data_IF_490749664294
#
_entry.id   IF_490749664294
#
_cell.length_a   1.000
_cell.length_b   1.000
_cell.length_c   1.000
_cell.angle_alpha   90.00
_cell.angle_beta   90.00
_cell.angle_gamma   90.00
#
_symmetry.space_group_name_H-M   'P 1'
#
loop_
_entity.id
_entity.type
_entity.pdbx_description
1 polymer ?
#
# COMPACT_ATOMS: atom_id res chain seq x y z
N UNK A 1 44.02 7.01 -32.40
CA UNK A 1 42.52 6.40 -32.10
C UNK A 1 42.17 6.28 -30.47
N UNK A 2 41.27 7.38 -30.36
CA UNK A 2 40.64 7.68 -29.13
C UNK A 2 39.65 6.85 -29.15
N UNK A 3 39.37 5.90 -28.06
CA UNK A 3 37.66 5.10 -27.88
C UNK A 3 37.08 5.87 -27.39
N UNK A 4 36.19 6.88 -27.39
CA UNK A 4 35.00 7.24 -26.84
C UNK A 4 34.66 5.65 -26.42
N UNK A 5 34.75 5.01 -25.27
CA UNK A 5 34.18 4.15 -25.00
C UNK A 5 33.27 5.29 -23.70
N UNK A 6 32.19 5.82 -24.09
CA UNK A 6 30.96 6.34 -23.73
C UNK A 6 30.87 5.06 -22.74
N UNK A 7 30.62 4.60 -21.97
CA UNK A 7 30.03 3.87 -20.87
C UNK A 7 28.59 4.26 -20.62
N UNK A 8 27.73 3.88 -21.70
CA UNK A 8 26.28 4.40 -21.61
C UNK A 8 25.50 3.54 -19.93
N UNK A 9 26.01 4.17 -18.91
CA UNK A 9 25.44 3.86 -17.32
C UNK A 9 23.62 4.27 -18.07
N UNK A 10 23.38 2.94 -17.28
CA UNK A 10 21.92 2.59 -17.43
C UNK A 10 21.43 3.66 -16.69
N UNK A 11 20.31 4.54 -16.77
CA UNK A 11 19.65 5.45 -15.76
C UNK A 11 19.33 4.61 -15.11
N UNK A 12 19.45 5.13 -13.28
CA UNK A 12 19.11 4.35 -12.56
C UNK A 12 17.62 4.06 -12.13
N UNK A 13 17.24 2.93 -12.02
CA UNK A 13 15.89 2.36 -12.03
C UNK A 13 15.09 2.50 -10.73
N UNK A 14 14.24 3.71 -10.20
CA UNK A 14 13.61 3.35 -8.91
C UNK A 14 13.04 2.35 -8.34
N UNK A 15 13.15 1.45 -7.31
CA UNK A 15 12.96 0.29 -6.86
C UNK A 15 11.49 0.08 -5.76
N UNK A 16 10.70 1.30 -6.27
CA UNK A 16 9.42 1.36 -5.86
C UNK A 16 8.13 1.57 -7.03
N UNK A 17 8.71 2.46 -7.82
CA UNK A 17 8.20 2.54 -9.26
C UNK A 17 8.37 2.22 -10.19
N UNK A 18 9.80 1.87 -10.54
CA UNK A 18 10.35 1.10 -11.52
C UNK A 18 10.52 1.95 -12.95
N UNK A 19 10.72 2.98 -12.72
CA UNK A 19 10.58 4.23 -13.58
C UNK A 19 12.20 4.54 -13.34
N UNK A 20 12.83 4.63 -14.58
CA UNK A 20 14.11 5.24 -14.94
C UNK A 20 14.02 6.51 -14.37
N UNK A 21 14.75 7.26 -13.72
CA UNK A 21 15.05 8.26 -12.64
C UNK A 21 16.62 8.84 -12.98
N UNK A 22 16.52 9.82 -13.26
CA UNK A 22 17.68 11.25 -13.50
C UNK A 22 18.43 11.26 -11.85
N UNK A 23 19.36 11.50 -12.11
CA UNK A 23 20.46 10.93 -10.76
C UNK A 23 19.62 12.61 -9.93
N UNK A 24 19.45 13.36 -10.27
CA UNK A 24 19.07 14.47 -9.71
C UNK A 24 17.50 14.57 -8.80
N UNK A 25 16.74 13.35 -9.74
CA UNK A 25 15.05 12.63 -9.15
C UNK A 25 15.46 11.93 -7.84
N UNK A 26 16.95 11.43 -7.94
CA UNK A 26 17.04 10.35 -6.73
C UNK A 26 16.55 11.01 -5.04
N UNK A 27 16.48 10.49 -4.48
CA UNK A 27 16.11 10.65 -3.04
C UNK A 27 17.54 10.60 -2.29
N UNK A 28 17.67 11.50 -1.68
CA UNK A 28 19.03 11.74 -0.66
C UNK A 28 18.29 11.46 0.45
N UNK A 29 18.69 10.38 1.02
CA UNK A 29 18.30 9.88 2.67
C UNK A 29 19.72 10.49 3.39
N UNK A 30 19.23 10.94 4.56
CA UNK A 30 20.61 11.17 5.64
C UNK A 30 20.67 9.93 5.96
N UNK A 31 20.25 8.92 6.28
CA UNK A 31 20.87 7.97 7.15
C UNK A 31 21.72 6.96 5.87
N UNK A 32 21.44 7.17 4.90
CA UNK A 32 22.01 5.99 3.97
C UNK A 32 23.20 6.89 3.73
N UNK A 33 23.41 8.07 3.57
CA UNK A 33 24.46 8.90 2.68
C UNK A 33 25.03 8.55 1.72
N UNK A 34 26.44 8.92 1.45
CA UNK A 34 26.80 8.25 0.41
C UNK A 34 26.29 7.06 -0.43
N UNK A 35 26.23 5.74 0.69
CA UNK A 35 26.10 4.46 0.20
C UNK A 35 24.99 4.23 -0.45
N UNK A 36 24.06 5.33 -0.58
CA UNK A 36 22.62 5.21 -1.26
C UNK A 36 22.75 5.18 -2.84
N UNK A 37 23.68 5.70 -3.31
CA UNK A 37 24.64 6.11 -4.78
C UNK A 37 24.74 4.69 -5.35
N UNK A 38 26.07 4.23 -4.23
CA UNK A 38 26.90 2.81 -4.59
C UNK A 38 25.80 1.39 -4.65
N UNK A 39 24.41 1.19 -4.45
CA UNK A 39 23.73 0.28 -4.28
C UNK A 39 22.92 0.19 -5.19
N UNK A 40 22.61 -0.96 -5.73
CA UNK A 40 21.63 -1.04 -6.69
C UNK A 40 20.31 -1.05 -7.11
N UNK A 41 20.01 -0.78 -5.16
CA UNK A 41 18.52 -0.20 -4.95
C UNK A 41 18.45 0.94 -4.99
N UNK A 42 17.86 1.56 -5.60
CA UNK A 42 17.51 3.21 -5.91
C UNK A 42 16.35 3.62 -5.39
N UNK A 43 16.18 4.62 -5.22
CA UNK A 43 14.59 5.33 -4.98
C UNK A 43 14.42 7.07 -5.58
N UNK A 44 13.44 7.58 -5.81
CA UNK A 44 13.23 8.50 -6.64
C UNK A 44 13.02 9.61 -5.48
N UNK A 45 12.84 10.27 -4.95
CA UNK A 45 12.09 11.63 -4.25
C UNK A 45 11.09 11.52 -3.94
N UNK A 46 10.21 11.21 -4.98
CA UNK A 46 8.48 11.37 -5.24
C UNK A 46 7.96 10.13 -4.63
N UNK A 47 8.61 8.63 -4.84
CA UNK A 47 8.30 7.71 -4.11
C UNK A 47 8.72 7.53 -2.64
N UNK A 48 10.01 8.36 -1.94
CA UNK A 48 10.12 8.32 -0.62
C UNK A 48 8.99 9.47 -0.20
N UNK A 49 9.00 10.55 -0.78
CA UNK A 49 7.73 11.94 0.01
C UNK A 49 6.16 10.90 0.00
N UNK A 50 5.65 10.24 -0.82
CA UNK A 50 4.49 9.32 -0.29
C UNK A 50 4.52 8.68 0.67
N UNK A 51 6.02 8.02 0.92
CA UNK A 51 6.03 7.26 2.39
C UNK A 51 5.38 7.90 3.35
N UNK A 52 6.69 9.27 3.71
CA UNK A 52 6.30 10.14 4.42
C UNK A 52 4.90 11.00 4.30
N UNK A 53 4.52 11.16 3.52
CA UNK A 53 2.85 11.53 3.28
C UNK A 53 2.13 10.53 4.21
N UNK A 54 2.29 9.25 3.74
CA UNK A 54 1.33 8.29 4.25
C UNK A 54 1.19 7.27 5.43
N UNK A 55 3.09 8.40 6.03
CA UNK A 55 3.43 7.69 7.49
C UNK A 55 3.07 9.00 8.37
N UNK A 56 2.07 9.86 8.53
CA UNK A 56 1.40 10.88 9.08
C UNK A 56 2.86 11.71 8.89
N UNK A 57 3.65 12.33 8.24
CA UNK A 57 4.93 12.97 8.10
C UNK A 57 5.96 12.52 8.48
N UNK A 58 6.14 11.26 8.99
CA UNK A 58 7.32 10.16 9.17
C UNK A 58 7.42 9.19 8.51
N UNK A 59 8.29 8.38 7.88
CA UNK A 59 8.24 7.38 7.22
C UNK A 59 9.99 6.19 7.68
N UNK A 60 9.68 4.66 7.59
CA UNK A 60 11.11 4.32 7.61
C UNK A 60 11.55 4.52 6.41
N UNK A 61 13.11 4.80 6.16
CA UNK A 61 13.41 4.52 4.78
C UNK A 61 13.67 2.95 4.23
N UNK A 62 13.24 2.97 3.15
CA UNK A 62 13.27 1.81 2.56
C UNK A 62 14.02 0.74 2.39
N UNK A 63 15.29 1.24 2.81
CA UNK A 63 16.48 0.77 2.82
C UNK A 63 16.62 0.49 4.20
N UNK A 64 17.33 0.84 4.66
CA UNK A 64 17.50 0.70 6.28
C UNK A 64 16.69 1.05 7.69
N UNK A 65 15.36 1.55 7.08
CA UNK A 65 14.43 1.88 7.84
C UNK A 65 14.50 2.65 9.42
N UNK A 66 15.88 3.60 9.52
CA UNK A 66 15.67 4.51 9.84
C UNK A 66 14.34 5.36 10.16
N UNK A 67 13.81 6.24 10.44
CA UNK A 67 13.25 7.13 10.50
C UNK A 67 13.63 8.45 9.48
N UNK A 68 12.85 9.14 8.64
CA UNK A 68 12.72 9.81 8.19
C UNK A 68 11.53 10.87 7.99
N UNK A 69 11.69 11.99 7.64
CA UNK A 69 10.69 13.12 7.77
C UNK A 69 11.41 13.85 6.22
N UNK A 70 10.52 14.57 5.87
CA UNK A 70 10.69 16.08 5.23
C UNK A 70 10.18 17.73 5.75
N UNK A 71 11.10 18.14 5.49
CA UNK A 71 11.53 19.29 6.18
C UNK A 71 11.84 20.33 4.77
N UNK A 72 11.03 21.95 4.80
CA UNK A 72 11.84 22.95 3.63
C UNK A 72 11.88 22.25 2.57
N UNK A 73 11.76 21.11 1.75
CA UNK A 73 12.07 20.80 0.70
C UNK A 73 13.30 19.30 1.04
N UNK A 74 13.57 19.13 2.20
CA UNK A 74 14.90 18.44 1.94
C UNK A 74 14.58 17.29 2.70
N UNK A 75 14.50 15.96 2.35
CA UNK A 75 14.72 14.73 3.74
C UNK A 75 15.63 15.11 5.19
N UNK A 76 15.46 14.74 6.41
CA UNK A 76 15.86 14.87 7.09
C UNK A 76 15.48 13.48 7.98
N UNK A 77 17.06 13.39 9.36
CA UNK A 77 16.50 12.55 9.86
C UNK A 77 15.59 12.82 10.91
N UNK A 78 14.57 11.58 11.08
CA UNK A 78 13.49 11.82 12.20
C UNK A 78 13.63 11.06 13.60
N UNK A 79 13.47 11.80 14.56
CA UNK A 79 13.39 11.29 16.22
C UNK A 79 12.30 9.73 15.73
N UNK A 80 12.88 8.46 16.53
CA UNK A 80 12.42 7.79 16.74
C UNK A 80 11.38 7.68 18.19
N UNK A 81 10.25 7.38 17.89
CA UNK A 81 9.04 7.51 19.20
C UNK A 81 9.41 6.34 19.81
N UNK A 82 9.24 6.29 21.18
CA UNK A 82 8.35 5.02 21.86
C UNK A 82 7.07 4.33 21.69
N UNK A 83 7.53 3.17 21.03
CA UNK A 83 6.01 2.44 20.62
C UNK A 83 5.33 2.15 22.05
N UNK A 84 4.09 3.00 21.91
CA UNK A 84 2.97 2.53 22.82
C UNK A 84 3.13 0.74 23.37
N UNK A 85 3.29 0.12 22.31
CA UNK A 85 2.97 -1.44 22.71
C UNK A 85 4.17 -2.15 23.28
N UNK A 86 4.75 -1.89 23.07
CA UNK A 86 6.49 -2.88 23.19
C UNK A 86 7.69 -1.93 24.12
N UNK A 87 6.86 -0.29 23.87
CA UNK A 87 8.41 0.82 24.57
C UNK A 87 9.80 0.71 23.94
N UNK A 88 10.23 0.05 23.05
CA UNK A 88 10.96 0.49 22.19
C UNK A 88 11.18 1.76 21.48
N UNK A 89 12.07 2.14 21.38
CA UNK A 89 12.20 3.70 20.56
C UNK A 89 12.42 3.35 18.93
N UNK A 90 11.44 2.62 18.72
CA UNK A 90 11.40 2.58 17.12
C UNK A 90 9.99 2.56 16.08
N UNK A 91 9.45 3.46 16.81
CA UNK A 91 7.59 3.91 16.05
C UNK A 91 8.20 4.98 15.35
N UNK A 92 7.56 4.99 14.10
CA UNK A 92 7.30 6.42 13.63
C UNK A 92 5.79 7.07 13.67
N UNK A 93 5.10 6.27 13.71
CA UNK A 93 3.21 6.83 14.67
C UNK A 93 3.70 6.60 15.85
N UNK A 94 2.81 6.27 17.01
CA UNK A 94 1.88 5.59 18.14
C UNK A 94 2.43 4.20 18.20
N UNK A 95 2.48 3.42 17.45
CA UNK A 95 3.08 2.03 17.16
C UNK A 95 4.21 1.54 16.42
N UNK A 96 5.26 0.79 16.43
CA UNK A 96 5.89 0.63 15.17
C UNK A 96 5.69 -0.73 14.56
N UNK A 97 6.00 -0.51 12.99
CA UNK A 97 5.51 -1.43 12.30
C UNK A 97 5.62 -3.02 12.80
N UNK A 98 6.25 -3.43 13.57
CA UNK A 98 6.29 -4.48 13.96
C UNK A 98 5.14 -4.91 14.89
N UNK A 99 4.34 -3.99 15.86
CA UNK A 99 3.45 -3.82 16.64
C UNK A 99 2.11 -3.75 15.72
N UNK A 100 1.97 -2.93 14.78
CA UNK A 100 1.20 -2.92 14.13
C UNK A 100 0.43 -3.76 13.43
N UNK A 101 1.63 -4.35 12.54
CA UNK A 101 1.69 -6.05 11.99
C UNK A 101 1.29 -7.16 13.36
N UNK A 102 1.73 -7.46 14.15
CA UNK A 102 1.04 -7.88 15.48
C UNK A 102 -0.29 -7.52 16.03
N UNK A 103 -0.55 -6.05 16.07
CA UNK A 103 -1.83 -5.99 16.16
C UNK A 103 -3.35 -6.74 14.91
N UNK A 104 -2.88 -6.30 13.89
CA UNK A 104 -3.65 -6.91 12.64
C UNK A 104 -3.67 -8.45 12.77
N UNK A 105 -2.58 -8.98 12.89
CA UNK A 105 -2.08 -10.58 13.52
C UNK A 105 -2.68 -11.13 14.98
N UNK A 106 -3.58 -10.12 15.77
CA UNK A 106 -3.43 -10.54 17.34
C UNK A 106 -3.86 -11.61 17.52
N UNK A 107 -2.47 -12.86 17.51
CA UNK A 107 -2.86 -14.38 17.74
C UNK A 107 -3.03 -14.34 19.44
N UNK A 108 -3.72 -15.86 19.66
CA UNK A 108 -3.45 -16.10 20.98
C UNK A 108 -1.97 -17.10 21.50
N UNK A 109 -1.31 -16.67 22.77
CA UNK A 109 -0.19 -17.18 22.75
C UNK A 109 -0.58 -18.22 24.22
N UNK A 110 0.29 -18.68 24.55
CA UNK A 110 0.33 -19.77 25.58
C UNK A 110 1.36 -19.27 26.73
N UNK A 111 1.21 -19.11 28.12
CA UNK A 111 2.35 -18.61 28.62
C UNK A 111 2.56 -20.06 28.73
N UNK A 112 4.36 -20.26 28.96
CA UNK A 112 5.16 -21.31 29.82
C UNK A 112 4.61 -21.56 30.91
N UNK A 113 4.53 -20.39 31.97
CA UNK A 113 4.66 -20.55 33.36
C UNK A 113 3.39 -21.31 34.05
N UNK A 114 2.41 -20.42 33.06
CA UNK A 114 0.67 -21.27 34.13
C UNK A 114 -0.21 -21.74 32.73
N UNK A 115 0.33 -22.09 31.46
CA UNK A 115 -0.19 -22.43 30.10
C UNK A 115 -1.43 -21.62 29.80
N UNK A 116 -1.82 -20.35 30.36
CA UNK A 116 -3.26 -19.41 30.19
C UNK A 116 -2.77 -19.03 29.02
N UNK A 117 -3.70 -18.46 28.25
CA UNK A 117 -3.64 -17.83 26.99
C UNK A 117 -3.81 -16.59 27.23
N UNK A 118 -3.26 -15.59 26.33
CA UNK A 118 -3.40 -13.81 26.10
C UNK A 118 -3.55 -13.79 24.51
N UNK A 119 -3.64 -12.48 24.32
CA UNK A 119 -3.78 -12.16 22.75
C UNK A 119 -2.81 -10.88 23.27
N UNK A 120 -1.34 -11.33 22.06
CA UNK A 120 -0.35 -10.21 22.58
C UNK A 120 -0.24 -9.54 21.09
N UNK A 121 -0.56 -8.15 21.02
CA UNK A 121 -0.30 -7.39 20.05
C UNK A 121 0.48 -7.25 19.14
N UNK A 122 2.08 -7.38 20.27
CA UNK A 122 3.52 -7.93 19.65
C UNK A 122 3.66 -8.98 19.11
N UNK A 123 4.05 -9.14 17.59
CA UNK A 123 4.19 -10.04 17.19
C UNK A 123 5.65 -11.20 17.56
N UNK A 124 4.83 -11.87 18.73
CA UNK A 124 6.43 -13.05 19.26
C UNK A 124 6.56 -14.35 19.04
N UNK A 125 6.25 -14.18 17.62
CA UNK A 125 6.15 -15.25 16.41
C UNK A 125 7.43 -15.14 15.98
N UNK A 126 7.91 -14.01 16.00
CA UNK A 126 9.66 -13.58 15.05
C UNK A 126 10.41 -14.26 16.04
N UNK A 127 10.64 -14.58 17.03
CA UNK A 127 11.28 -14.72 18.34
C UNK A 127 11.49 -16.25 18.46
N UNK A 128 10.50 -16.90 17.54
CA UNK A 128 10.11 -17.70 18.16
C UNK A 128 11.32 -19.37 16.67
N UNK A 129 11.71 -20.20 16.98
CA UNK A 129 12.40 -21.01 15.69
C UNK A 129 11.87 -22.05 15.08
N UNK A 130 10.72 -22.68 16.00
CA UNK A 130 9.26 -23.02 14.72
C UNK A 130 8.13 -22.62 16.00
N UNK A 131 6.62 -22.84 14.58
CA UNK A 131 5.34 -22.46 14.98
C UNK A 131 5.02 -22.90 16.87
N UNK A 132 5.54 -24.30 16.85
CA UNK A 132 5.28 -25.08 18.55
C UNK A 132 6.53 -24.33 19.18
N UNK A 133 7.68 -23.97 18.99
CA UNK A 133 8.49 -23.73 20.18
C UNK A 133 8.22 -22.32 21.35
N UNK A 134 8.80 -22.16 22.08
CA UNK A 134 8.79 -21.19 22.55
C UNK A 134 9.70 -20.27 22.02
N UNK A 135 9.17 -18.93 22.57
CA UNK A 135 9.51 -17.38 22.24
C UNK A 135 11.09 -16.95 23.08
N UNK A 136 12.32 -17.13 22.47
CA UNK A 136 13.31 -16.37 23.19
C UNK A 136 13.21 -15.21 23.82
N UNK A 137 12.27 -14.48 23.44
CA UNK A 137 12.00 -13.09 24.23
C UNK A 137 10.90 -13.39 25.19
N UNK A 138 11.13 -12.48 26.26
CA UNK A 138 9.72 -12.75 26.99
C UNK A 138 8.87 -11.47 26.58
N UNK A 139 7.70 -12.02 27.22
CA UNK A 139 6.74 -10.79 27.53
C UNK A 139 5.74 -11.42 29.05
N UNK A 140 4.94 -9.84 28.75
CA UNK A 140 4.13 -9.79 30.37
C UNK A 140 2.86 -11.19 30.45
N UNK A 141 2.66 -11.54 31.36
CA UNK A 141 1.78 -12.35 31.76
C UNK A 141 0.55 -11.45 32.59
N UNK A 142 -0.63 -11.01 32.37
CA UNK A 142 -1.52 -10.03 32.48
C UNK A 142 -2.60 -11.04 32.80
N UNK A 143 -3.01 -12.46 32.59
CA UNK A 143 -3.54 -13.06 32.68
C UNK A 143 -3.73 -14.05 34.67
N UNK A 144 -2.61 -14.82 34.37
CA UNK A 144 -2.64 -14.97 35.99
C UNK A 144 -1.19 -15.19 36.27
N UNK A 145 0.15 -15.13 36.06
CA UNK A 145 1.13 -14.74 36.55
C UNK A 145 1.57 -13.86 36.97
N UNK A 146 1.81 -12.41 36.72
CA UNK A 146 1.72 -11.22 36.69
C UNK A 146 3.02 -10.73 36.47
N UNK A 147 3.82 -11.55 36.11
CA UNK A 147 5.09 -11.62 35.54
C UNK A 147 5.73 -11.79 34.00
N UNK A 148 7.19 -11.46 33.34
CA UNK A 148 7.84 -11.78 32.20
C UNK A 148 7.59 -13.16 32.34
N UNK A 149 7.44 -14.08 30.92
CA UNK A 149 7.37 -15.41 30.98
C UNK A 149 7.41 -15.66 29.31
N UNK A 150 7.97 -16.69 28.71
CA UNK A 150 8.00 -17.44 27.32
C UNK A 150 7.17 -17.75 27.02
N UNK A 151 6.62 -17.44 25.72
CA UNK A 151 5.21 -17.73 24.96
C UNK A 151 5.42 -18.73 23.99
N UNK A 152 4.74 -19.42 23.70
CA UNK A 152 4.51 -20.36 22.47
C UNK A 152 3.17 -19.90 21.41
N UNK A 153 2.88 -19.96 20.52
CA UNK A 153 2.00 -19.98 19.65
C UNK A 153 0.81 -21.04 19.73
N UNK A 154 -0.79 -20.20 20.33
CA UNK A 154 -2.18 -21.71 20.46
C UNK A 154 -2.14 -22.33 19.02
N UNK A 155 -1.76 -23.88 18.90
CA UNK A 155 -1.68 -24.61 18.05
C UNK A 155 -3.06 -23.92 17.20
N UNK A 156 -4.24 -23.47 17.46
CA UNK A 156 -4.89 -23.00 16.45
C UNK A 156 -4.63 -21.86 15.67
N UNK A 157 -4.07 -21.00 15.82
CA UNK A 157 -3.39 -19.86 15.93
C UNK A 157 -2.33 -19.37 14.37
N UNK A 158 -1.61 -21.10 14.98
CA UNK A 158 -0.37 -21.60 14.19
C UNK A 158 0.10 -20.84 12.98
N UNK A 159 -1.34 -21.50 11.78
CA UNK A 159 -1.85 -20.84 10.60
C UNK A 159 -1.81 -19.54 10.20
N UNK A 160 -2.34 -18.86 11.10
CA UNK A 160 -2.96 -16.94 10.83
C UNK A 160 -1.53 -16.43 10.69
N UNK A 161 -0.30 -17.05 11.41
CA UNK A 161 1.08 -15.84 10.83
C UNK A 161 1.34 -15.73 9.57
N UNK A 162 1.08 -14.46 9.82
CA UNK A 162 1.41 -13.65 8.11
C UNK A 162 2.73 -14.71 7.44
N UNK A 163 2.56 -15.04 6.26
CA UNK A 163 4.10 -16.02 5.56
C UNK A 163 4.89 -15.13 5.23
N UNK A 164 4.36 -13.91 4.84
CA UNK A 164 5.57 -13.17 4.34
C UNK A 164 6.40 -13.05 5.86
N UNK A 165 6.04 -12.71 6.95
CA UNK A 165 6.35 -11.94 8.19
C UNK A 165 6.87 -13.14 9.22
N UNK A 166 6.93 -14.63 8.75
CA UNK A 166 7.25 -15.99 9.48
C UNK A 166 8.76 -16.12 9.48
N UNK A 167 9.26 -16.22 10.27
CA UNK A 167 11.12 -16.68 10.56
C UNK A 167 11.25 -17.74 9.38
N UNK A 168 12.32 -17.26 8.53
CA UNK A 168 13.09 -18.34 7.71
C UNK A 168 12.92 -19.71 8.58
N UNK A 169 13.21 -20.21 9.29
CA UNK A 169 13.49 -21.35 10.05
C UNK A 169 12.34 -21.73 9.91
N UNK A 170 10.85 -21.68 9.37
CA UNK A 170 9.53 -22.16 10.15
C UNK A 170 9.48 -23.01 8.14
N UNK A 171 10.68 -22.62 7.48
CA UNK A 171 10.16 -23.31 5.76
C UNK A 171 8.90 -22.45 5.08
N UNK A 172 8.45 -21.72 5.77
CA UNK A 172 6.92 -21.45 4.87
C UNK A 172 7.31 -20.04 3.86
N UNK A 173 8.89 -20.24 3.42
CA UNK A 173 8.97 -19.54 2.19
C UNK A 173 8.66 -19.56 0.86
N UNK A 174 8.89 -21.17 0.67
CA UNK A 174 8.40 -21.46 -0.48
C UNK A 174 7.09 -22.13 -1.03
N UNK A 175 6.64 -22.32 0.44
CA UNK A 175 5.19 -22.65 0.30
C UNK A 175 4.26 -21.10 0.25
N UNK A 176 5.21 -20.04 0.73
CA UNK A 176 4.50 -18.60 0.59
C UNK A 176 4.50 -18.20 -0.85
N UNK A 177 6.11 -18.23 -1.45
CA UNK A 177 6.20 -17.75 -2.62
C UNK A 177 5.41 -18.91 -3.31
N UNK A 178 5.19 -19.92 -3.50
CA UNK A 178 4.11 -20.90 -4.56
C UNK A 178 2.80 -19.86 -4.29
N UNK A 179 2.60 -19.92 -3.26
CA UNK A 179 0.89 -19.02 -2.88
C UNK A 179 0.90 -18.14 -3.65
N UNK A 180 1.90 -16.86 -3.66
CA UNK A 180 2.12 -16.07 -4.06
C UNK A 180 1.93 -15.88 -5.48
N UNK A 181 2.67 -16.77 -6.05
CA UNK A 181 2.93 -16.83 -7.71
C UNK A 181 1.22 -17.05 -8.28
N UNK A 182 0.77 -18.23 -7.52
CA UNK A 182 -0.80 -18.73 -7.78
C UNK A 182 -1.32 -17.42 -7.87
N UNK A 183 -1.18 -16.34 -6.82
CA UNK A 183 -1.91 -15.45 -6.27
C UNK A 183 -1.92 -14.32 -7.83
N UNK A 184 -0.88 -14.29 -7.68
CA UNK A 184 -0.18 -13.17 -9.65
C UNK A 184 -1.32 -13.95 -10.62
N UNK A 185 -1.10 -15.20 -10.76
CA UNK A 185 -1.54 -15.87 -11.92
C UNK A 185 -2.78 -15.88 -12.06
N UNK A 186 -3.80 -16.20 -11.01
CA UNK A 186 -5.24 -15.62 -10.68
C UNK A 186 -5.47 -14.21 -10.79
N UNK A 187 -4.68 -13.38 -10.58
CA UNK A 187 -5.19 -12.04 -10.88
C UNK A 187 -5.19 -11.57 -12.32
N UNK A 188 -3.75 -11.98 -12.81
CA UNK A 188 -3.55 -11.86 -14.65
C UNK A 188 -4.55 -12.38 -15.48
N UNK A 189 -4.86 -13.54 -14.49
CA UNK A 189 -6.04 -14.11 -15.47
C UNK A 189 -7.65 -13.94 -15.67
N UNK A 190 -7.65 -13.07 -13.86
CA UNK A 190 -8.68 -11.99 -14.22
C UNK A 190 -8.64 -10.64 -15.00
N UNK A 191 -7.91 -9.85 -14.41
CA UNK A 191 -7.52 -8.74 -15.38
C UNK A 191 -7.66 -9.15 -17.08
N UNK A 192 -7.04 -10.54 -17.79
CA UNK A 192 -7.56 -10.75 -19.27
C UNK A 192 -8.54 -10.60 -19.50
N UNK A 193 -9.48 -11.50 -18.07
CA UNK A 193 -10.77 -11.90 -18.19
C UNK A 193 -12.05 -10.67 -18.54
N UNK A 194 -11.15 -9.56 -17.62
CA UNK A 194 -12.13 -8.05 -17.81
C UNK A 194 -11.55 -7.58 -18.86
N UNK A 195 -10.32 -7.61 -19.34
CA UNK A 195 -9.73 -7.20 -20.92
C UNK A 195 -10.70 -7.56 -21.97
N UNK A 196 -10.73 -8.79 -22.37
CA UNK A 196 -11.76 -9.58 -23.46
C UNK A 196 -13.02 -9.45 -22.94
N UNK A 197 -13.89 -9.17 -22.45
CA UNK A 197 -15.20 -8.50 -21.75
C UNK A 197 -15.35 -7.52 -22.31
N UNK A 198 -14.32 -6.24 -22.00
CA UNK A 198 -14.40 -4.63 -22.82
C UNK A 198 -14.29 -5.16 -23.86
N UNK A 199 -13.17 -5.67 -24.61
CA UNK A 199 -13.42 -5.71 -26.19
C UNK A 199 -14.58 -6.15 -26.95
N UNK A 200 -15.55 -7.58 -26.44
CA UNK A 200 -16.32 -7.64 -27.06
C UNK A 200 -17.57 -6.98 -26.92
N UNK A 201 -17.46 -6.39 -25.43
CA UNK A 201 -18.85 -5.28 -25.38
C UNK A 201 -19.01 -4.01 -26.96
N UNK A 202 -17.33 -3.73 -26.76
CA UNK A 202 -17.36 -2.34 -28.04
C UNK A 202 -17.46 -3.31 -29.05
N UNK A 203 -17.05 -4.54 -29.81
CA UNK A 203 -17.25 -4.74 -30.72
C UNK A 203 -18.55 -5.22 -31.11
N UNK A 204 -19.91 -5.55 -30.37
CA UNK A 204 -20.94 -5.47 -30.36
C UNK A 204 -21.88 -4.51 -30.46
N UNK A 205 -21.10 -2.81 -29.73
CA UNK A 205 -22.09 -1.81 -29.98
C UNK A 205 -21.50 -1.27 -31.40
N UNK A 206 -20.66 -1.33 -32.01
CA UNK A 206 -19.82 -1.52 -33.84
C UNK A 206 -20.84 -1.76 -34.47
N UNK A 207 -20.86 -2.98 -33.82
CA UNK A 207 -21.81 -4.40 -35.33
C UNK A 207 -22.82 -3.35 -34.96
N UNK A 208 -23.66 -3.08 -33.72
CA UNK A 208 -25.29 -2.87 -33.72
C UNK A 208 -25.27 -1.42 -34.62
N UNK A 209 -24.19 -0.45 -34.67
CA UNK A 209 -24.40 0.80 -34.94
C UNK A 209 -24.21 0.45 -36.41
N UNK A 210 -23.54 -0.80 -36.81
CA UNK A 210 -23.28 -0.62 -38.69
C UNK A 210 -24.42 -0.98 -38.94
N UNK A 211 -24.86 -1.75 -38.32
CA UNK A 211 -26.72 -2.55 -38.58
C UNK A 211 -27.74 -1.68 -38.61
N UNK A 212 -27.78 -0.73 -38.01
CA UNK A 212 -29.11 0.50 -38.58
C UNK A 212 -28.37 1.37 -38.99
N UNK A 213 -27.17 1.76 -39.33
CA UNK A 213 -26.81 2.70 -40.23
C UNK A 213 -27.28 1.79 -41.87
N UNK A 214 -26.94 0.81 -41.85
CA UNK A 214 -27.65 0.16 -43.32
C UNK A 214 -28.64 -0.04 -43.28
N UNK A 215 -29.70 -0.55 -42.32
CA UNK A 215 -30.87 -0.80 -42.46
C UNK A 215 -31.31 0.63 -42.61
N UNK A 216 -30.73 1.96 -42.05
CA UNK A 216 -31.53 3.17 -42.00
C UNK A 216 -31.19 4.02 -43.83
N UNK A 217 -30.22 3.57 -44.11
CA UNK A 217 -29.69 3.61 -45.95
C UNK A 217 -30.64 2.80 -46.41
N UNK A 218 -30.85 1.66 -46.13
CA UNK A 218 -31.76 0.80 -47.22
C UNK A 218 -33.17 1.55 -46.98
N UNK A 219 -33.33 2.08 -45.85
CA UNK A 219 -35.03 2.51 -46.05
C UNK A 219 -35.62 3.85 -46.53
N UNK A 220 -34.13 4.59 -46.33
CA UNK A 220 -34.21 5.59 -47.60
C UNK A 220 -34.22 5.67 -48.67
N UNK A 221 -33.28 4.42 -49.43
CA UNK A 221 -33.36 4.41 -50.70
C UNK A 221 -34.64 3.75 -51.19
N UNK A 222 -35.26 2.89 -49.75
CA UNK A 222 -36.97 2.13 -50.67
C UNK A 222 -37.65 3.62 -50.78
N UNK A 223 -37.86 4.90 -49.85
CA UNK A 223 -38.61 6.13 -49.61
C UNK A 223 -38.29 6.69 -50.99
N UNK A 224 -37.14 6.41 -51.51
CA UNK A 224 -36.91 7.61 -52.63
C UNK A 224 -37.85 6.58 -53.85
N UNK A 225 -37.61 5.42 -53.87
CA UNK A 225 -38.29 4.45 -55.11
C UNK A 225 -40.02 4.72 -55.42
N UNK A 226 -40.42 5.36 -54.33
CA UNK A 226 -41.98 5.56 -54.60
C UNK A 226 -41.81 7.59 -54.72
N UNK A 227 -41.29 7.97 -55.41
CA UNK A 227 -41.76 9.67 -55.60
C UNK A 227 -42.21 9.72 -56.43
N UNK A 228 -42.76 10.26 -56.82
CA UNK A 228 -43.72 11.18 -57.99
C UNK A 228 -42.60 12.09 -58.64
N UNK A 229 -42.65 12.22 -60.05
CA UNK A 229 -42.10 12.95 -60.79
C UNK A 229 -41.98 14.94 -60.30
N UNK A 230 -41.38 15.06 -60.04
CA UNK A 230 -41.69 16.28 -59.12
C UNK A 230 -41.00 17.86 -60.66
N UNK A 231 -41.91 18.08 -61.36
CA UNK A 231 -41.50 19.33 -62.29
C UNK A 231 -40.63 20.29 -61.44
N UNK A 232 -39.66 20.64 -62.01
CA UNK A 232 -38.71 21.81 -61.36
C UNK A 232 -39.15 23.46 -61.42
N UNK A 233 -39.64 23.35 -60.26
CA UNK A 233 -39.85 24.89 -60.18
C UNK A 233 -39.10 25.61 -59.55
N UNK A 234 -38.39 27.08 -60.20
CA UNK A 234 -37.19 27.96 -59.53
C UNK A 234 -37.96 28.71 -58.44
N UNK A 235 -37.15 29.16 -57.77
CA UNK A 235 -37.44 30.43 -56.73
C UNK A 235 -36.92 30.40 -55.54
N UNK A 236 -35.67 30.62 -54.88
CA UNK A 236 -35.59 32.14 -54.96
C UNK A 236 -36.08 32.88 -53.60
N UNK A 237 -35.04 33.16 -52.97
CA UNK A 237 -35.48 33.95 -51.66
C UNK A 237 -34.62 33.44 -50.19
N UNK A 238 -33.64 34.54 -50.15
CA UNK A 238 -33.25 35.01 -48.87
C UNK A 238 -33.67 35.08 -47.49
N UNK A 239 -32.59 34.62 -46.58
CA UNK A 239 -32.49 35.32 -45.62
C UNK A 239 -33.38 34.75 -44.23
N UNK A 240 -32.59 34.53 -43.04
CA UNK A 240 -32.42 35.01 -41.67
C UNK A 240 -31.75 34.42 -40.84
N UNK A 241 -30.56 35.14 -40.27
CA UNK A 241 -29.92 34.67 -38.80
C UNK A 241 -31.01 34.57 -37.77
N UNK A 242 -31.18 33.47 -36.95
CA UNK A 242 -31.51 33.80 -35.51
C UNK A 242 -31.02 32.83 -34.55
N UNK A 243 -30.01 33.33 -33.68
CA UNK A 243 -29.50 32.33 -32.35
C UNK A 243 -30.73 32.26 -31.45
N UNK A 244 -30.82 31.00 -30.64
CA UNK A 244 -31.26 30.87 -29.73
C UNK A 244 -30.11 29.21 -29.17
N UNK A 245 -29.91 29.69 -27.88
CA UNK A 245 -29.17 28.92 -26.98
C UNK A 245 -30.37 28.13 -25.88
N UNK A 246 -30.49 26.94 -25.60
CA UNK A 246 -30.32 26.65 -24.62
C UNK A 246 -29.94 24.96 -24.36
N UNK A 247 -29.92 24.64 -23.32
CA UNK A 247 -29.45 23.26 -22.52
C UNK A 247 -28.14 23.50 -21.38
N UNK A 248 -27.81 23.14 -20.78
CA UNK A 248 -28.75 22.89 -19.45
C UNK A 248 -27.64 22.76 -18.61
N UNK A 249 -27.51 23.40 -17.46
CA UNK A 249 -26.53 23.18 -15.90
C UNK A 249 -27.37 21.83 -15.08
N UNK A 250 -26.94 20.74 -15.42
CA UNK A 250 -27.33 19.91 -14.13
C UNK A 250 -26.11 19.83 -12.71
N UNK A 251 -26.95 20.83 -11.80
CA UNK A 251 -25.99 20.79 -10.63
C UNK A 251 -26.11 19.82 -9.51
N UNK A 252 -25.18 19.18 -9.70
CA UNK A 252 -24.93 17.51 -8.35
C UNK A 252 -24.90 18.48 -7.34
N UNK A 253 -25.74 18.32 -6.30
CA UNK A 253 -25.70 19.00 -5.31
C UNK A 253 -25.44 18.00 -3.89
N UNK A 254 -24.17 17.68 -4.06
CA UNK A 254 -23.39 16.51 -2.47
C UNK A 254 -23.95 17.09 -1.70
N UNK A 255 -24.89 16.46 -0.76
CA UNK A 255 -25.36 16.70 0.67
C UNK A 255 -24.21 16.56 1.54
N UNK A 256 -23.84 17.35 2.30
CA UNK A 256 -22.76 17.27 3.59
C UNK A 256 -23.87 16.56 4.72
N UNK A 257 -23.52 15.95 5.08
CA UNK A 257 -23.39 15.21 6.17
C UNK A 257 -22.72 15.27 7.62
N UNK A 258 -23.39 16.01 8.31
CA UNK A 258 -23.36 16.20 9.59
C UNK A 258 -23.47 15.01 11.00
N UNK A 259 -22.39 14.06 11.04
CA UNK A 259 -22.63 13.53 12.44
C UNK A 259 -22.26 13.62 13.39
N UNK A 260 -22.68 14.40 14.20
CA UNK A 260 -22.32 15.17 15.74
C UNK A 260 -22.04 13.72 16.24
N UNK A 261 -20.99 14.17 17.25
CA UNK A 261 -20.73 13.86 18.91
C UNK A 261 -21.55 12.71 19.48
N UNK A 262 -20.68 11.34 20.07
CA UNK A 262 -20.48 10.87 21.31
C UNK A 262 -19.28 10.71 21.81
N UNK A 263 -19.27 11.40 22.96
CA UNK A 263 -18.13 11.34 24.34
C UNK A 263 -18.38 10.28 24.52
N UNK A 264 -16.60 10.11 24.69
CA UNK A 264 -16.16 9.14 25.95
C UNK A 264 -14.96 9.81 26.79
N UNK A 265 -14.84 10.66 27.40
CA UNK A 265 -13.65 10.75 28.16
C UNK A 265 -13.19 9.93 28.79
N UNK A 266 -11.97 9.04 28.80
CA UNK A 266 -11.51 7.97 29.98
C UNK A 266 -10.47 9.31 30.56
N UNK A 267 -10.20 9.75 31.39
CA UNK A 267 -9.14 10.28 32.03
C UNK A 267 -8.95 8.88 32.98
N UNK A 268 -8.09 8.18 33.03
CA UNK A 268 -7.52 7.40 34.06
C UNK A 268 -5.79 7.62 34.05
N UNK A 269 -5.90 8.48 35.31
CA UNK A 269 -4.82 8.72 36.00
C UNK A 269 -3.78 7.34 36.21
N UNK A 270 -2.96 7.58 35.42
CA UNK A 270 -1.56 6.17 35.91
C UNK A 270 -0.76 6.92 37.10
N UNK A 271 -0.53 7.08 38.16
CA UNK A 271 0.54 7.39 39.08
C UNK A 271 1.39 6.77 39.25
N UNK A 272 2.88 7.11 39.72
CA UNK A 272 3.93 6.76 39.83
C UNK A 272 4.35 5.38 39.95
N UNK A 273 5.78 5.19 39.76
CA UNK A 273 6.69 4.07 40.43
C UNK A 273 6.77 2.82 39.66
N UNK A 274 7.88 2.54 39.00
CA UNK A 274 8.92 1.84 39.23
C UNK A 274 9.89 2.37 38.12
N UNK A 275 11.52 2.38 39.29
CA UNK A 275 12.35 1.99 39.43
C UNK A 275 13.61 1.60 38.15
N UNK A 276 14.37 2.23 38.05
CA UNK A 276 15.30 2.15 37.15
C UNK A 276 16.45 1.13 37.70
N UNK A 277 16.40 0.25 36.70
CA UNK A 277 17.48 -0.62 36.99
C UNK A 277 18.42 -0.80 35.96
N UNK A 278 20.00 -0.39 36.52
CA UNK A 278 20.89 -0.19 35.49
C UNK A 278 21.25 -1.60 34.48
N UNK A 279 21.59 -1.23 33.50
CA UNK A 279 22.24 -1.92 32.17
C UNK A 279 23.82 -2.19 32.64
N UNK A 280 24.36 -2.45 33.36
CA UNK A 280 25.76 -2.59 33.33
C UNK A 280 26.35 -3.44 31.83
N UNK A 281 27.59 -2.34 32.08
CA UNK A 281 28.04 -2.78 30.30
C UNK A 281 29.37 -3.94 31.10
N UNK A 282 29.34 -4.99 30.21
CA UNK A 282 30.45 -5.99 29.96
C UNK A 282 31.23 -5.30 29.21
N UNK A 283 32.73 -5.90 29.47
CA UNK A 283 33.52 -5.29 29.20
C UNK A 283 33.74 -6.06 28.08
N UNK A 284 34.96 -5.74 26.92
CA UNK A 284 35.72 -5.95 25.88
C UNK A 284 36.74 -5.86 26.32
N UNK A 285 37.26 -7.10 26.28
CA UNK A 285 39.19 -7.95 26.07
C UNK A 285 38.86 -9.02 26.00
N UNK A 286 39.25 -9.76 25.19
CA UNK A 286 40.17 -10.58 23.98
C UNK A 286 39.98 -10.95 22.68
#
# INVERSE_FOLDING_TARGET
MSRSDDDARSAPTCAVCYDDVDDASLARLPCCGARARASTTQFCAKCVEILIQTGDGVAACPRCRAAIARVDGAFVAAPLRRCAVCRQARATGETCEACALGGRAALRYRCERCGGAQRIPHPMWRYMASPTSLSSATWACHGACGDYTRWRIDSRDAASVPASDAPASWGSSEAWLAAAREAVERARASEARLEGARTTRVGDGVKAAVMVALWAAAAAMMAFADGPFVEEGGGGGDARSSSSSFFSSSSLSSSSSSGGALRRAISRSFGSSVGGANVSRADAAA
#
